data_IF_494991643225
#
_entry.id   IF_494991643225
#
_cell.length_a   1.000
_cell.length_b   1.000
_cell.length_c   1.000
_cell.angle_alpha   90.00
_cell.angle_beta   90.00
_cell.angle_gamma   90.00
#
_symmetry.space_group_name_H-M   'P 1'
#
loop_
_entity.id
_entity.type
_entity.pdbx_description
1 polymer ?
#
# COMPACT_ATOMS: atom_id res chain seq x y z
N UNK A 1 22.74 21.85 18.52
CA UNK A 1 22.53 21.45 17.56
C UNK A 1 21.49 20.33 16.81
N UNK A 2 21.48 19.28 18.52
CA UNK A 2 20.31 18.05 18.16
C UNK A 2 19.11 18.34 18.16
N UNK A 3 18.49 19.82 18.86
CA UNK A 3 16.29 19.89 18.24
C UNK A 3 16.67 20.29 16.92
N UNK A 4 17.62 20.65 16.23
CA UNK A 4 17.31 21.09 15.18
C UNK A 4 16.73 19.73 14.02
N UNK A 5 17.43 18.67 14.29
CA UNK A 5 17.85 17.30 13.69
C UNK A 5 16.69 16.55 14.07
N UNK A 6 16.52 16.60 15.20
CA UNK A 6 15.21 15.85 15.90
C UNK A 6 13.74 16.35 15.61
N UNK A 7 13.70 17.92 15.66
CA UNK A 7 12.60 18.71 14.63
C UNK A 7 12.11 18.63 13.35
N UNK A 8 13.87 18.21 12.33
CA UNK A 8 13.73 17.80 10.77
C UNK A 8 13.23 16.33 10.86
N UNK A 9 13.07 15.52 11.59
CA UNK A 9 13.64 13.79 11.59
C UNK A 9 11.77 13.79 11.38
N UNK A 10 11.41 14.42 12.88
CA UNK A 10 9.74 14.10 13.34
C UNK A 10 9.02 14.59 12.53
N UNK A 11 9.46 15.83 12.20
CA UNK A 11 8.26 16.44 10.63
C UNK A 11 8.32 15.63 9.55
N UNK A 12 9.41 15.26 8.82
CA UNK A 12 9.45 14.32 7.50
C UNK A 12 8.65 13.17 7.83
N UNK A 13 8.53 11.96 9.03
CA UNK A 13 7.97 11.19 9.13
C UNK A 13 6.46 11.93 9.50
N UNK A 14 6.39 12.83 10.11
CA UNK A 14 4.69 13.13 10.22
C UNK A 14 3.94 13.53 8.88
N UNK A 15 4.70 14.20 8.17
CA UNK A 15 4.64 14.30 6.51
C UNK A 15 3.99 12.71 5.59
N UNK A 16 4.67 12.26 6.16
CA UNK A 16 4.79 10.42 5.83
C UNK A 16 3.85 9.75 6.47
N UNK A 17 3.20 9.92 7.27
CA UNK A 17 2.32 9.27 8.01
C UNK A 17 1.04 9.76 7.18
N UNK A 18 0.89 11.06 7.28
CA UNK A 18 -0.27 12.08 6.62
C UNK A 18 -0.73 11.38 5.52
N UNK A 19 0.52 11.31 4.19
CA UNK A 19 0.73 10.80 3.16
C UNK A 19 -0.09 9.65 3.18
N UNK A 20 0.44 8.56 3.94
CA UNK A 20 -0.16 7.19 3.79
C UNK A 20 -1.46 7.04 4.23
N UNK A 21 -1.94 8.04 5.57
CA UNK A 21 -3.53 8.24 5.57
C UNK A 21 -4.08 8.98 4.41
N UNK A 22 -4.06 9.85 4.03
CA UNK A 22 -4.64 10.50 2.44
C UNK A 22 -4.63 9.11 1.90
N UNK A 23 -3.67 8.26 1.42
CA UNK A 23 -3.69 7.01 0.40
C UNK A 23 -4.48 6.10 1.04
N UNK A 24 -4.89 5.78 2.27
CA UNK A 24 -5.78 4.95 3.03
C UNK A 24 -7.19 5.19 2.71
N UNK A 25 -7.32 6.68 2.92
CA UNK A 25 -8.32 7.27 2.78
C UNK A 25 -9.29 6.93 1.04
N UNK A 26 -7.98 7.17 0.05
CA UNK A 26 -8.51 7.03 -1.41
C UNK A 26 -9.05 5.51 -1.75
N UNK A 27 -7.94 4.88 -0.95
CA UNK A 27 -8.29 3.47 -0.61
C UNK A 27 -9.61 2.71 -0.35
N UNK A 28 -9.86 3.69 0.86
CA UNK A 28 -11.23 3.26 1.36
C UNK A 28 -12.62 3.63 0.23
N UNK A 29 -12.35 4.94 -0.12
CA UNK A 29 -13.15 5.52 -1.15
C UNK A 29 -13.42 4.77 -2.45
N UNK A 30 -12.23 4.53 -2.87
CA UNK A 30 -11.88 3.80 -3.88
C UNK A 30 -12.87 2.18 -3.71
N UNK A 31 -12.69 1.49 -2.65
CA UNK A 31 -13.72 0.27 -2.40
C UNK A 31 -15.13 0.57 -2.75
N UNK A 32 -15.93 1.74 -2.40
CA UNK A 32 -17.11 2.23 -1.86
C UNK A 32 -17.21 2.13 -3.16
N UNK A 33 -17.10 3.05 -3.82
CA UNK A 33 -17.10 3.56 -5.57
C UNK A 33 -17.23 1.87 -6.36
N UNK A 34 -16.22 1.80 -5.88
CA UNK A 34 -16.34 0.08 -6.79
C UNK A 34 -17.52 -0.18 -6.35
N UNK A 35 -17.81 -0.75 -4.94
CA UNK A 35 -19.20 -1.37 -5.02
C UNK A 35 -20.54 -1.06 -5.14
N UNK A 36 -20.48 0.46 -5.69
CA UNK A 36 -21.27 1.01 -5.98
C UNK A 36 -21.19 0.80 -7.64
N UNK A 37 -20.53 0.79 -8.27
CA UNK A 37 -20.02 0.70 -9.58
C UNK A 37 -20.95 -0.50 -10.15
N UNK A 38 -19.82 -1.60 -9.33
CA UNK A 38 -20.26 -3.31 -9.47
C UNK A 38 -22.03 -3.24 -9.37
N UNK A 39 -22.35 -2.98 -8.16
CA UNK A 39 -23.99 -3.24 -7.98
C UNK A 39 -24.68 -2.37 -9.21
N UNK A 40 -24.03 -0.84 -9.91
CA UNK A 40 -24.97 -0.41 -11.03
C UNK A 40 -24.99 -0.90 -12.52
N UNK A 41 -23.94 -2.11 -12.54
CA UNK A 41 -22.90 -2.72 -13.30
C UNK A 41 -22.65 -1.30 -14.61
N UNK A 42 -22.10 -0.55 -13.48
CA UNK A 42 -21.41 0.57 -14.21
C UNK A 42 -19.70 0.17 -14.49
N UNK A 43 -19.21 -0.18 -15.90
CA UNK A 43 -18.34 -0.60 -16.10
C UNK A 43 -16.69 1.12 -16.44
N UNK A 44 -17.73 1.52 -16.31
CA UNK A 44 -17.04 3.16 -16.32
C UNK A 44 -16.33 3.14 -14.94
N UNK A 45 -17.04 2.57 -13.74
CA UNK A 45 -16.96 3.32 -12.45
C UNK A 45 -15.47 1.94 -12.32
N UNK A 46 -15.92 0.76 -12.54
CA UNK A 46 -14.70 -0.38 -12.59
C UNK A 46 -13.64 -0.12 -13.03
N UNK A 47 -13.64 0.37 -14.29
CA UNK A 47 -12.53 0.63 -14.62
C UNK A 47 -11.59 2.03 -14.02
N UNK A 48 -12.28 3.16 -13.74
CA UNK A 48 -11.27 4.14 -12.97
C UNK A 48 -10.64 3.39 -11.54
N UNK A 49 -11.63 2.09 -10.79
CA UNK A 49 -10.94 1.55 -9.79
C UNK A 49 -9.70 1.20 -10.17
N UNK A 50 -9.48 0.81 -11.30
CA UNK A 50 -8.25 -0.81 -12.04
C UNK A 50 -7.45 0.74 -11.94
N UNK A 51 -7.53 1.58 -12.47
CA UNK A 51 -6.67 3.22 -12.99
C UNK A 51 -6.32 3.30 -11.69
N UNK A 52 -6.88 3.71 -10.83
CA UNK A 52 -6.19 4.31 -9.27
C UNK A 52 -5.48 3.37 -8.75
N UNK A 53 -5.76 2.31 -8.68
CA UNK A 53 -5.37 1.16 -8.49
C UNK A 53 -3.57 1.07 -8.83
N UNK A 54 -3.49 1.07 -9.94
CA UNK A 54 -2.27 1.33 -10.80
C UNK A 54 -1.28 2.46 -10.38
N UNK A 55 -1.63 3.03 -10.08
CA UNK A 55 -0.82 4.66 -10.32
C UNK A 55 -0.08 5.13 -8.90
N UNK A 56 0.06 4.56 -7.69
CA UNK A 56 0.13 5.18 -6.28
C UNK A 56 1.67 4.95 -5.89
N UNK A 57 2.56 4.05 -6.91
CA UNK A 57 3.74 4.12 -6.45
C UNK A 57 4.44 5.28 -6.84
N UNK A 58 4.29 5.76 -7.59
CA UNK A 58 5.39 7.26 -7.64
C UNK A 58 5.16 8.13 -6.38
N UNK A 59 4.28 8.28 -6.15
CA UNK A 59 4.08 9.22 -4.82
C UNK A 59 5.01 8.28 -3.47
N UNK A 60 4.82 7.22 -3.52
CA UNK A 60 5.36 6.27 -2.58
C UNK A 60 6.85 6.05 -2.35
N UNK A 61 7.38 6.18 -3.66
CA UNK A 61 8.81 6.47 -3.78
C UNK A 61 9.46 7.45 -3.47
N UNK A 62 8.43 8.50 -3.75
CA UNK A 62 9.03 9.83 -3.64
C UNK A 62 8.53 10.19 -1.88
N UNK A 63 8.07 10.00 -1.18
CA UNK A 63 8.11 10.07 0.28
C UNK A 63 9.20 9.25 0.67
N UNK A 64 9.38 7.95 0.30
CA UNK A 64 10.31 7.26 1.30
C UNK A 64 12.02 7.68 1.24
N UNK A 65 12.06 7.95 -0.17
CA UNK A 65 13.04 8.80 -0.82
C UNK A 65 13.60 10.05 0.19
N UNK A 66 12.25 10.75 0.44
CA UNK A 66 12.59 12.27 1.19
C UNK A 66 13.24 11.63 2.81
N UNK A 67 12.56 10.54 3.59
CA UNK A 67 12.98 9.66 4.46
C UNK A 67 13.95 9.24 4.76
N UNK A 68 15.13 8.32 3.76
CA UNK A 68 16.10 8.15 3.76
C UNK A 68 16.77 8.66 3.93
N UNK A 69 16.64 10.03 3.14
CA UNK A 69 17.43 11.43 2.76
C UNK A 69 17.37 12.00 4.23
N UNK A 70 16.32 12.42 5.38
CA UNK A 70 16.46 12.24 6.60
C UNK A 70 17.65 11.42 7.53
N UNK A 71 16.94 10.71 7.58
CA UNK A 71 18.07 9.63 8.41
C UNK A 71 19.47 9.39 8.16
N UNK A 72 19.98 10.01 7.12
CA UNK A 72 20.95 9.91 6.12
C UNK A 72 22.19 10.94 6.92
N UNK A 73 21.44 12.08 6.94
CA UNK A 73 22.00 13.34 7.60
C UNK A 73 22.63 13.37 9.03
N UNK A 74 22.14 12.25 9.47
CA UNK A 74 22.17 12.24 11.39
C UNK A 74 23.56 11.42 11.56
N UNK A 75 24.29 12.11 11.66
CA UNK A 75 25.85 11.37 12.09
C UNK A 75 26.03 10.73 13.63
N UNK A 76 26.49 9.59 13.71
CA UNK A 76 27.07 8.64 14.55
C UNK A 76 26.70 8.29 15.67
N UNK A 77 25.68 9.43 16.06
CA UNK A 77 26.05 9.48 17.97
C UNK A 77 24.41 8.88 18.67
N UNK A 78 23.26 8.77 17.70
CA UNK A 78 21.92 8.30 18.35
C UNK A 78 21.87 6.61 17.37
N UNK A 79 22.41 5.66 18.03
CA UNK A 79 21.98 4.17 17.79
C UNK A 79 20.00 4.22 17.76
N UNK A 80 19.78 4.33 18.97
CA UNK A 80 18.00 4.08 19.38
C UNK A 80 17.12 4.86 18.38
N UNK A 81 17.46 6.28 18.26
CA UNK A 81 16.41 6.66 17.42
C UNK A 81 16.59 6.63 15.59
N UNK A 82 17.66 5.66 15.09
CA UNK A 82 17.83 5.46 14.15
C UNK A 82 17.03 3.67 14.01
N UNK A 83 17.02 3.31 14.93
CA UNK A 83 16.40 2.13 14.85
C UNK A 83 14.72 2.04 15.22
N UNK A 84 14.38 3.00 16.00
CA UNK A 84 12.94 3.69 15.80
C UNK A 84 12.31 4.68 14.61
N UNK A 85 13.29 4.70 13.87
CA UNK A 85 13.27 5.77 12.58
C UNK A 85 12.86 4.54 11.67
N UNK A 86 13.45 3.35 11.52
CA UNK A 86 13.75 2.16 10.73
C UNK A 86 12.35 1.47 10.66
N UNK A 87 12.27 1.46 12.47
CA UNK A 87 10.72 0.23 12.18
C UNK A 87 9.93 1.22 11.53
N UNK A 88 9.68 2.58 12.35
CA UNK A 88 8.74 3.85 11.46
C UNK A 88 8.56 3.47 9.76
N UNK A 89 9.41 3.37 9.13
CA UNK A 89 9.75 3.67 7.37
C UNK A 89 9.52 1.66 7.29
N UNK A 90 9.96 1.11 8.10
CA UNK A 90 9.38 -0.50 7.28
C UNK A 90 7.73 -0.72 7.27
N UNK A 91 7.21 -0.09 8.79
CA UNK A 91 6.01 0.00 9.05
C UNK A 91 4.91 0.72 8.56
N UNK A 92 5.44 1.76 7.35
CA UNK A 92 4.94 2.80 6.10
C UNK A 92 5.56 1.92 5.28
N UNK A 93 6.27 1.20 4.48
CA UNK A 93 6.31 0.36 3.73
C UNK A 93 6.02 -0.59 3.51
N UNK A 94 5.78 -1.05 4.66
CA UNK A 94 4.46 -2.53 4.88
C UNK A 94 2.85 -2.21 4.68
N UNK A 95 2.42 -1.23 4.82
CA UNK A 95 1.27 -0.25 5.14
C UNK A 95 1.02 -0.24 3.31
N UNK A 96 2.05 0.10 2.79
CA UNK A 96 2.00 1.13 1.59
C UNK A 96 1.75 -0.60 0.62
N UNK A 97 2.74 -1.29 1.23
CA UNK A 97 2.69 -2.76 -0.08
C UNK A 97 1.44 -3.44 -0.18
N UNK A 98 0.35 -3.06 1.40
CA UNK A 98 -0.79 -4.21 1.79
C UNK A 98 -1.59 -3.22 0.54
N UNK A 99 -1.91 -1.92 1.04
CA UNK A 99 -2.87 -1.11 -0.36
C UNK A 99 -2.42 -1.10 -1.30
N UNK A 100 -1.34 -1.31 -2.47
CA UNK A 100 -0.77 -1.20 -3.33
C UNK A 100 -0.69 -2.51 -3.90
N UNK A 101 -1.02 -3.79 -3.02
CA UNK A 101 -1.32 -4.92 -3.42
C UNK A 101 0.05 -5.51 -3.87
N UNK A 102 1.31 -4.30 -4.01
CA UNK A 102 2.63 -4.93 -4.37
C UNK A 102 3.12 -5.15 -3.32
N UNK A 103 3.86 -6.59 -3.60
CA UNK A 103 4.95 -7.48 -3.27
C UNK A 103 5.74 -6.12 -3.47
N UNK A 104 6.58 -5.45 -2.57
CA UNK A 104 7.71 -4.47 -2.44
C UNK A 104 8.76 -5.29 -2.76
N UNK A 105 8.84 -6.20 -3.80
CA UNK A 105 10.04 -7.08 -4.35
C UNK A 105 10.99 -5.87 -4.06
N UNK A 106 12.14 -5.81 -3.33
CA UNK A 106 13.27 -5.88 -3.47
C UNK A 106 13.91 -5.72 -4.97
N UNK A 107 13.53 -4.58 -5.91
CA UNK A 107 14.34 -4.46 -6.96
C UNK A 107 16.00 -5.11 -6.90
N UNK A 108 16.01 -6.27 -6.81
CA UNK A 108 17.41 -6.65 -6.99
C UNK A 108 17.05 -8.58 -6.88
N UNK A 109 16.90 -9.06 -8.51
CA UNK A 109 17.77 -10.48 -8.96
C UNK A 109 16.67 -11.00 -10.15
N UNK A 110 17.34 -10.40 -11.05
CA UNK A 110 16.79 -11.01 -12.52
C UNK A 110 17.63 -12.19 -11.82
N UNK A 111 17.09 -13.39 -12.26
CA UNK A 111 18.12 -14.81 -13.20
C UNK A 111 16.86 -15.86 -13.42
N UNK A 112 17.00 -16.07 -14.72
CA UNK A 112 16.68 -17.20 -15.38
C UNK A 112 16.00 -18.53 -14.63
N UNK A 113 15.21 -19.37 -14.73
CA UNK A 113 14.49 -20.18 -15.56
C UNK A 113 12.86 -20.80 -15.39
N UNK A 114 12.61 -21.39 -16.22
CA UNK A 114 11.74 -22.10 -16.86
C UNK A 114 11.57 -23.31 -15.80
N UNK A 115 10.34 -23.47 -15.05
CA UNK A 115 9.76 -24.73 -15.22
C UNK A 115 8.16 -24.53 -14.67
N UNK A 116 7.51 -25.68 -15.25
CA UNK A 116 6.04 -26.16 -15.19
C UNK A 116 5.53 -26.10 -13.65
N UNK A 117 4.73 -26.25 -13.29
CA UNK A 117 3.62 -26.36 -12.49
C UNK A 117 3.98 -26.32 -10.86
N UNK A 118 3.77 -25.33 -10.26
CA UNK A 118 3.74 -25.29 -8.66
C UNK A 118 2.98 -24.62 -8.10
N UNK A 119 2.06 -26.04 -7.99
CA UNK A 119 0.76 -25.59 -6.91
C UNK A 119 0.50 -24.37 -6.25
N UNK A 120 -0.12 -23.74 -6.85
CA UNK A 120 -1.31 -22.15 -6.33
C UNK A 120 -0.47 -22.64 -4.52
N UNK A 121 0.23 -22.15 -3.80
CA UNK A 121 0.54 -21.84 -2.44
C UNK A 121 -0.85 -21.34 -1.93
N UNK A 122 -1.21 -21.34 -1.79
CA UNK A 122 -1.97 -20.43 -0.71
C UNK A 122 -1.36 -18.85 -0.05
N UNK A 123 -0.98 -18.16 -0.51
CA UNK A 123 -0.22 -17.21 -0.22
C UNK A 123 -1.54 -16.43 0.61
N UNK A 124 -1.08 -15.41 1.69
CA UNK A 124 -1.68 -14.99 1.80
C UNK A 124 -2.25 -13.46 0.90
N UNK A 125 -2.64 -14.12 0.06
CA UNK A 125 -3.39 -12.71 -0.87
C UNK A 125 -4.03 -11.77 -0.23
N UNK A 126 -3.50 -10.71 -0.64
CA UNK A 126 -3.87 -9.01 -0.04
C UNK A 126 -5.44 -8.79 -0.16
N UNK A 127 -6.21 -8.67 0.35
CA UNK A 127 -7.93 -8.34 0.11
C UNK A 127 -8.21 -7.30 -1.18
N UNK A 128 -7.36 -6.32 -1.47
CA UNK A 128 -7.26 -5.52 -2.38
C UNK A 128 -6.66 -6.61 -4.14
N UNK A 129 -5.37 -7.53 -3.66
CA UNK A 129 -5.00 -8.24 -4.74
C UNK A 129 -6.52 -9.60 -5.22
N UNK A 130 -6.78 -10.21 -4.35
CA UNK A 130 -8.04 -10.83 -4.25
C UNK A 130 -8.98 -9.91 -4.90
N UNK A 131 -9.54 -9.17 -4.65
CA UNK A 131 -10.72 -7.98 -5.86
C UNK A 131 -10.02 -8.28 -6.71
N UNK A 132 -8.68 -7.26 -7.64
CA UNK A 132 -8.33 -7.60 -8.34
C UNK A 132 -8.32 -8.98 -9.82
N UNK A 133 -8.07 -10.08 -9.08
CA UNK A 133 -8.36 -11.34 -9.55
C UNK A 133 -9.71 -11.55 -9.49
N UNK A 134 -10.64 -11.42 -8.98
CA UNK A 134 -12.22 -11.34 -9.13
C UNK A 134 -12.65 -10.61 -10.43
N UNK A 135 -12.19 -9.46 -10.23
CA UNK A 135 -12.54 -8.50 -11.44
C UNK A 135 -11.83 -8.78 -12.77
N UNK A 136 -10.67 -9.58 -12.68
CA UNK A 136 -9.88 -10.13 -14.01
C UNK A 136 -10.88 -11.17 -14.66
N UNK A 137 -11.27 -12.29 -12.94
CA UNK A 137 -11.67 -13.59 -13.42
C UNK A 137 -13.45 -13.37 -13.86
N UNK A 138 -14.05 -12.24 -13.76
CA UNK A 138 -15.37 -11.70 -13.79
C UNK A 138 -16.54 -12.48 -13.03
N UNK A 139 -16.14 -12.59 -11.79
CA UNK A 139 -16.48 -13.65 -10.68
C UNK A 139 -17.43 -12.94 -10.16
N UNK A 140 -18.27 -12.49 -10.16
CA UNK A 140 -19.22 -11.25 -10.11
C UNK A 140 -19.81 -11.87 -8.17
N UNK A 141 -20.21 -13.01 -8.12
CA UNK A 141 -20.79 -13.25 -6.75
C UNK A 141 -19.92 -12.98 -5.43
N UNK A 142 -18.71 -13.63 -6.16
CA UNK A 142 -17.47 -14.11 -4.59
C UNK A 142 -17.01 -12.34 -4.58
N UNK A 143 -16.89 -11.91 -6.15
CA UNK A 143 -16.47 -10.48 -5.93
C UNK A 143 -17.29 -9.09 -5.06
N UNK A 144 -18.53 -9.47 -5.36
CA UNK A 144 -19.18 -8.90 -4.57
C UNK A 144 -19.58 -9.02 -3.10
N UNK A 145 -19.13 -10.49 -2.69
CA UNK A 145 -19.31 -11.08 -0.93
C UNK A 145 -17.45 -9.98 -0.59
N UNK A 146 -16.55 -10.21 -1.41
CA UNK A 146 -15.53 -9.85 -0.70
C UNK A 146 -15.41 -7.96 -0.22
N UNK A 147 -16.37 -7.44 -1.36
CA UNK A 147 -16.53 -6.10 -1.37
C UNK A 147 -16.55 -5.62 -0.01
N UNK A 148 -17.81 -6.47 0.35
CA UNK A 148 -19.07 -6.46 1.28
C UNK A 148 -18.41 -6.19 2.74
N UNK A 149 -17.30 -7.46 3.13
CA UNK A 149 -16.66 -7.66 3.79
C UNK A 149 -15.41 -6.64 4.20
N UNK A 150 -14.91 -6.01 2.75
CA UNK A 150 -14.03 -5.12 3.00
C UNK A 150 -14.55 -3.90 3.34
N UNK A 151 -16.00 -3.56 3.29
CA UNK A 151 -16.74 -2.07 3.46
C UNK A 151 -17.27 -2.57 5.01
N UNK A 152 -17.64 -3.08 5.20
CA UNK A 152 -17.65 -3.71 6.81
C UNK A 152 -16.71 -3.22 7.60
N UNK A 153 -14.84 -3.90 7.54
CA UNK A 153 -13.63 -3.71 7.98
C UNK A 153 -13.95 -2.17 7.96
N UNK A 154 -14.09 -0.91 7.24
CA UNK A 154 -13.43 -0.18 6.23
C UNK A 154 -14.44 0.77 7.96
N UNK A 155 -16.02 0.51 8.01
CA UNK A 155 -17.00 1.10 9.16
C UNK A 155 -16.24 1.21 10.42
N UNK A 156 -16.09 -0.27 10.65
CA UNK A 156 -15.60 -0.34 11.89
C UNK A 156 -14.43 0.24 12.75
N UNK A 157 -13.12 1.29 11.28
CA UNK A 157 -12.19 1.78 11.72
C UNK A 157 -12.53 3.32 11.63
N UNK A 158 -14.10 3.98 11.17
CA UNK A 158 -14.44 5.09 11.72
C UNK A 158 -14.77 5.14 13.25
#
# INVERSE_FOLDING_TARGET
MWDRILIFLTRALLDACSSVRDLISIAKQDVRDLLSSVRRKDAHGINAYLASRRNPKKMIQKCLKKLRRSASATSENVSTLKDAESVAISFLESLLSYVLGTKVHESKRSLLSKLMHSKKATDNENEFNKLDSLLQLNQENELVNHLKEMDSSIQVLE
#
